data_IF_768778062106
#
_entry.id   IF_768778062106
#
_cell.length_a   1.000
_cell.length_b   1.000
_cell.length_c   1.000
_cell.angle_alpha   90.00
_cell.angle_beta   90.00
_cell.angle_gamma   90.00
#
_symmetry.space_group_name_H-M   'P 1'
#
loop_
_entity.id
_entity.type
_entity.pdbx_description
1 polymer ?
#
# COMPACT_ATOMS: atom_id res chain seq x y z
N UNK A 1 -30.27 -6.11 38.97
CA UNK A 1 -30.12 -4.89 38.36
C UNK A 1 -28.85 -5.62 37.44
N UNK A 2 -28.71 -6.32 36.12
CA UNK A 2 -27.34 -6.53 35.50
C UNK A 2 -27.19 -5.23 34.26
N UNK A 3 -26.05 -4.93 34.75
CA UNK A 3 -25.26 -3.65 33.47
C UNK A 3 -25.01 -4.66 32.58
N UNK A 4 -25.18 -4.41 31.17
CA UNK A 4 -24.72 -4.97 29.91
C UNK A 4 -23.88 -3.78 29.23
N UNK A 5 -22.49 -4.39 29.73
CA UNK A 5 -21.40 -3.19 29.08
C UNK A 5 -21.42 -3.38 27.35
N UNK A 6 -22.04 -2.63 26.55
CA UNK A 6 -21.72 -2.67 25.50
C UNK A 6 -20.62 -2.02 25.05
N UNK A 7 -19.55 -3.12 24.86
CA UNK A 7 -18.03 -2.56 24.33
C UNK A 7 -18.20 -1.99 23.20
N UNK A 8 -18.27 -0.54 23.01
CA UNK A 8 -18.22 0.25 21.22
C UNK A 8 -17.05 0.04 21.12
N UNK A 9 -16.52 -1.10 19.87
CA UNK A 9 -15.71 -1.09 18.99
C UNK A 9 -16.11 0.08 18.01
N UNK A 10 -15.46 1.19 18.60
CA UNK A 10 -15.69 2.16 17.14
C UNK A 10 -14.54 1.46 15.85
N UNK A 11 -14.82 1.21 15.15
CA UNK A 11 -14.50 0.58 13.70
C UNK A 11 -14.64 1.88 13.09
N UNK A 12 -13.04 2.19 12.99
CA UNK A 12 -12.35 3.36 12.66
C UNK A 12 -12.70 3.19 11.14
N UNK A 13 -13.40 3.33 10.07
CA UNK A 13 -13.49 3.33 8.95
C UNK A 13 -12.17 3.67 8.35
N UNK A 14 -10.87 3.41 8.01
CA UNK A 14 -10.39 3.66 7.68
C UNK A 14 -10.56 4.00 6.27
N UNK A 15 -10.46 5.63 5.41
CA UNK A 15 -10.66 6.08 4.52
C UNK A 15 -9.97 5.34 3.08
N UNK A 16 -11.11 4.29 2.27
CA UNK A 16 -10.89 3.46 1.20
C UNK A 16 -10.54 4.33 0.51
N UNK A 17 -10.15 4.29 -0.58
CA UNK A 17 -9.72 5.07 -1.55
C UNK A 17 -11.04 4.53 -2.51
N UNK A 18 -11.41 5.36 -3.79
CA UNK A 18 -12.38 4.89 -4.89
C UNK A 18 -12.12 3.25 -5.10
N UNK A 19 -10.69 2.73 -5.41
CA UNK A 19 -11.10 1.17 -5.73
C UNK A 19 -10.97 0.37 -4.62
N UNK A 20 -11.90 0.66 -3.44
CA UNK A 20 -11.77 0.21 -2.24
C UNK A 20 -10.78 -0.65 -1.62
N UNK A 21 -9.26 0.06 -1.12
CA UNK A 21 -8.59 -0.22 -0.64
C UNK A 21 -7.97 0.87 0.12
N UNK A 22 -7.34 0.40 1.06
CA UNK A 22 -6.47 1.17 2.19
C UNK A 22 -5.40 2.23 2.15
N UNK A 23 -4.97 2.15 0.59
CA UNK A 23 -3.93 2.63 0.27
C UNK A 23 -3.75 2.64 -1.25
N UNK A 24 -3.03 3.39 -2.05
CA UNK A 24 -3.03 3.45 -3.48
C UNK A 24 -1.91 2.64 -4.03
N UNK A 25 -0.71 3.11 -3.11
CA UNK A 25 0.64 2.12 -3.34
C UNK A 25 0.95 2.03 -1.74
N UNK A 26 1.07 0.53 -1.33
CA UNK A 26 1.83 0.49 -0.16
C UNK A 26 3.45 -0.34 -0.05
N UNK A 27 4.44 0.10 0.10
CA UNK A 27 5.53 -0.91 0.01
C UNK A 27 5.50 -1.19 1.35
N UNK A 28 5.58 -2.66 1.65
CA UNK A 28 6.03 -3.42 2.60
C UNK A 28 7.75 -3.33 3.06
N UNK A 29 8.43 -3.06 3.89
CA UNK A 29 9.59 -2.79 4.61
C UNK A 29 9.71 -3.15 5.71
N UNK A 30 11.15 -3.47 6.61
CA UNK A 30 11.49 -3.32 7.58
C UNK A 30 12.89 -3.25 7.50
N UNK A 31 13.08 -2.91 8.71
CA UNK A 31 14.19 -2.28 8.97
C UNK A 31 15.69 -3.25 8.58
N UNK A 32 15.50 -4.70 8.22
CA UNK A 32 16.13 -5.76 7.86
C UNK A 32 16.36 -5.64 6.29
N UNK A 33 15.94 -5.02 5.55
CA UNK A 33 15.05 -5.08 4.27
C UNK A 33 16.45 -4.54 3.31
N UNK A 34 17.00 -4.79 2.87
CA UNK A 34 18.82 -4.54 2.29
C UNK A 34 17.87 -3.65 0.82
N UNK A 35 16.76 -4.68 0.34
CA UNK A 35 16.97 -4.42 -0.90
C UNK A 35 14.99 -3.40 -1.11
N UNK A 36 14.78 -3.20 0.17
CA UNK A 36 13.57 -2.28 0.08
C UNK A 36 13.74 -0.94 -0.31
N UNK A 37 14.96 -0.15 0.14
CA UNK A 37 15.18 1.12 -0.49
C UNK A 37 15.49 1.03 -2.16
N UNK A 38 15.73 0.11 -2.94
CA UNK A 38 15.93 -0.40 -4.05
C UNK A 38 14.88 -0.13 -4.87
N UNK A 39 13.38 -0.86 -3.76
CA UNK A 39 12.17 -0.76 -4.57
C UNK A 39 12.02 0.26 -4.71
N UNK A 40 11.66 1.23 -3.50
CA UNK A 40 11.11 2.37 -3.39
C UNK A 40 11.79 3.58 -4.38
N UNK A 41 13.17 3.51 -4.90
CA UNK A 41 13.27 4.22 -6.08
C UNK A 41 12.75 3.69 -7.35
N UNK A 42 12.90 2.60 -7.67
CA UNK A 42 12.02 2.11 -8.79
C UNK A 42 10.48 2.87 -8.51
N UNK A 43 9.91 2.44 -7.55
CA UNK A 43 8.42 2.82 -7.50
C UNK A 43 8.28 4.45 -7.72
N UNK A 44 9.29 5.40 -7.41
CA UNK A 44 9.12 7.04 -7.13
C UNK A 44 9.96 7.07 -8.99
N UNK A 45 10.42 6.45 -9.51
CA UNK A 45 10.82 6.51 -10.77
C UNK A 45 9.39 6.60 -11.49
N UNK A 46 8.66 5.38 -10.95
CA UNK A 46 7.33 4.93 -12.14
C UNK A 46 6.17 6.09 -11.84
N UNK A 47 6.45 6.27 -10.66
CA UNK A 47 4.89 7.13 -10.46
C UNK A 47 5.40 8.88 -11.27
N UNK A 48 6.89 8.83 -10.84
CA UNK A 48 7.33 10.19 -11.36
C UNK A 48 6.60 10.29 -13.13
N UNK A 49 7.03 9.29 -13.65
CA UNK A 49 6.57 9.08 -15.44
C UNK A 49 5.61 9.45 -15.42
N UNK A 50 4.17 9.00 -14.61
CA UNK A 50 2.71 9.10 -14.80
C UNK A 50 2.13 10.08 -13.98
N UNK A 51 3.12 11.26 -13.70
CA UNK A 51 3.05 12.52 -13.28
C UNK A 51 1.93 12.60 -11.46
N UNK A 52 2.42 11.36 -11.27
CA UNK A 52 1.69 11.14 -9.81
C UNK A 52 2.68 11.80 -8.24
N UNK A 53 2.11 12.23 -7.43
CA UNK A 53 2.71 12.85 -6.28
C UNK A 53 3.03 11.93 -5.43
N UNK A 54 4.64 11.66 -4.74
CA UNK A 54 4.93 10.77 -3.88
C UNK A 54 4.56 10.18 -2.75
N UNK A 55 3.22 11.33 -2.20
CA UNK A 55 2.32 11.09 -0.86
C UNK A 55 1.57 9.84 -1.34
N UNK A 56 1.37 9.59 -2.77
CA UNK A 56 0.50 8.23 -2.89
C UNK A 56 1.37 6.83 -2.44
N UNK A 57 2.23 6.91 -1.98
CA UNK A 57 3.72 5.76 -2.17
C UNK A 57 3.39 6.17 -0.27
N UNK A 58 3.17 5.20 0.72
CA UNK A 58 3.25 4.66 1.81
C UNK A 58 3.58 3.45 2.31
N UNK A 59 5.07 3.84 2.79
CA UNK A 59 6.15 2.63 3.56
C UNK A 59 5.50 2.23 4.81
N UNK A 60 5.56 1.29 4.81
CA UNK A 60 4.97 0.58 6.13
C UNK A 60 6.12 -0.61 6.34
N UNK A 61 5.95 -0.44 7.86
CA UNK A 61 7.22 -1.68 8.41
C UNK A 61 6.37 -2.34 9.15
N UNK A 62 6.58 -3.48 8.23
CA UNK A 62 5.62 -4.57 8.81
C UNK A 62 5.87 -5.30 10.38
N UNK A 63 6.90 -5.06 11.10
CA UNK A 63 7.78 -5.03 12.55
C UNK A 63 6.56 -4.00 13.40
N UNK A 64 6.73 -3.06 12.81
CA UNK A 64 6.03 -1.58 13.71
C UNK A 64 4.73 -1.23 13.39
N UNK A 65 4.41 -1.38 12.19
CA UNK A 65 3.22 -0.88 11.71
C UNK A 65 1.97 -1.48 10.99
N UNK A 66 0.68 -1.05 11.10
CA UNK A 66 -0.01 -2.10 10.02
C UNK A 66 -0.51 -1.00 9.12
N UNK A 67 -0.89 -1.87 8.08
CA UNK A 67 -1.12 -1.32 6.97
C UNK A 67 -2.75 -0.62 6.65
N UNK A 68 -3.52 -1.31 7.80
CA UNK A 68 -4.65 -0.45 7.87
C UNK A 68 -6.17 -1.35 7.28
N UNK A 69 -5.45 -2.39 6.17
CA UNK A 69 -6.09 -3.00 5.17
C UNK A 69 -6.96 -4.02 5.26
N UNK A 70 -6.57 -5.17 6.86
CA UNK A 70 -7.00 -6.28 7.28
C UNK A 70 -6.75 -7.34 6.63
N UNK A 71 -5.60 -7.18 5.55
CA UNK A 71 -5.22 -7.79 4.47
C UNK A 71 -3.92 -8.30 5.64
N UNK A 72 -4.01 -10.04 5.17
CA UNK A 72 -1.98 -10.70 5.73
C UNK A 72 -1.55 -9.96 4.87
N UNK A 73 -0.37 -9.67 5.92
CA UNK A 73 1.02 -9.75 5.28
C UNK A 73 1.75 -10.32 4.19
N UNK A 74 2.63 -9.78 3.47
CA UNK A 74 3.04 -10.86 2.21
C UNK A 74 3.85 -11.52 2.81
N UNK A 75 4.30 -12.78 2.41
CA UNK A 75 5.21 -13.36 2.88
C UNK A 75 6.34 -13.27 2.08
N UNK A 76 7.65 -12.15 2.17
CA UNK A 76 8.58 -11.79 1.94
C UNK A 76 8.33 -10.03 1.97
N UNK A 77 9.81 -9.34 1.77
CA UNK A 77 10.23 -8.46 1.76
C UNK A 77 11.31 -7.98 0.61
N UNK A 78 11.31 -6.90 -0.21
CA UNK A 78 10.13 -6.02 -0.26
C UNK A 78 8.92 -6.93 -0.51
N UNK A 79 8.12 -5.81 -0.46
CA UNK A 79 6.75 -6.40 -1.23
C UNK A 79 5.88 -5.26 -1.40
N UNK A 80 5.35 -4.86 -2.69
CA UNK A 80 4.59 -3.59 -3.31
C UNK A 80 2.91 -3.81 -3.13
N UNK A 81 1.71 -3.33 -2.78
CA UNK A 81 0.66 -3.52 -3.19
C UNK A 81 0.41 -2.11 -3.80
N UNK A 82 0.16 -2.00 -5.01
CA UNK A 82 -0.49 -1.27 -5.80
C UNK A 82 -2.09 -1.98 -6.50
N UNK A 83 -2.70 -0.90 -5.91
CA UNK A 83 -4.13 -1.18 -5.46
C UNK A 83 -4.90 -2.49 -5.31
N UNK A 84 -5.68 -3.39 -6.32
CA UNK A 84 -5.38 -4.48 -5.76
C UNK A 84 -4.18 -5.94 -6.11
N UNK A 85 -2.90 -5.65 -6.80
CA UNK A 85 -2.05 -6.48 -7.02
C UNK A 85 -0.91 -6.38 -5.90
N UNK A 86 -0.37 -7.43 -5.47
CA UNK A 86 0.16 -7.97 -5.09
C UNK A 86 1.53 -8.10 -5.33
N UNK A 87 2.88 -7.35 -5.47
CA UNK A 87 4.08 -7.62 -6.36
C UNK A 87 5.13 -8.41 -4.83
N UNK A 88 5.82 -9.06 -4.76
CA UNK A 88 6.47 -9.94 -3.94
C UNK A 88 8.15 -9.56 -4.69
N UNK A 89 9.15 -9.30 -3.97
CA UNK A 89 10.48 -8.95 -4.22
C UNK A 89 10.22 -7.32 -5.26
N UNK A 90 12.00 -7.35 -5.74
CA UNK A 90 11.96 -6.31 -6.24
C UNK A 90 11.37 -5.95 -7.62
N UNK A 91 10.22 -5.46 -7.68
CA UNK A 91 10.26 -5.58 -9.40
C UNK A 91 10.59 -4.55 -10.16
N UNK A 92 10.52 -5.12 -11.26
CA UNK A 92 11.82 -4.65 -12.26
C UNK A 92 10.88 -3.10 -13.16
N UNK A 93 10.88 -2.22 -13.71
CA UNK A 93 10.61 -1.22 -14.03
C UNK A 93 9.34 -1.32 -15.15
N UNK A 94 9.36 -2.60 -15.59
CA UNK A 94 8.30 -2.70 -16.57
C UNK A 94 7.42 -3.28 -15.94
N UNK A 95 7.17 -4.10 -14.72
CA UNK A 95 6.36 -4.53 -13.98
C UNK A 95 5.53 -3.49 -12.88
N UNK A 96 6.83 -3.06 -12.31
CA UNK A 96 6.13 -1.44 -11.77
C UNK A 96 5.15 -0.82 -12.61
N UNK A 97 5.62 -0.34 -13.71
CA UNK A 97 4.98 0.66 -15.07
C UNK A 97 3.30 -0.22 -15.06
N UNK A 98 3.74 -1.14 -15.42
CA UNK A 98 1.97 -2.48 -15.91
C UNK A 98 1.19 -2.13 -14.63
N UNK A 99 2.19 -2.01 -13.25
CA UNK A 99 0.78 -2.26 -12.41
C UNK A 99 0.20 -0.73 -11.82
N UNK A 100 1.02 0.02 -11.56
CA UNK A 100 0.46 1.82 -11.94
C UNK A 100 -0.26 2.25 -12.73
N UNK A 101 0.08 1.26 -14.01
CA UNK A 101 -1.18 1.84 -15.52
C UNK A 101 -2.43 1.10 -14.94
N UNK A 102 -2.33 0.15 -14.72
CA UNK A 102 -3.76 -0.69 -14.31
C UNK A 102 -4.03 -0.24 -13.34
N UNK A 103 -3.83 0.66 -12.29
CA UNK A 103 -4.15 1.10 -11.30
C UNK A 103 -5.03 2.45 -11.70
N UNK A 104 -4.55 3.12 -12.50
CA UNK A 104 -4.87 4.25 -12.96
C UNK A 104 -6.20 4.15 -13.73
N UNK A 105 -5.91 3.27 -14.87
CA UNK A 105 -7.37 3.07 -15.09
C UNK A 105 -8.20 2.42 -14.91
N UNK A 106 -8.41 1.81 -13.75
CA UNK A 106 -9.13 1.29 -12.41
C UNK A 106 -9.78 2.57 -11.44
N UNK A 107 -9.18 3.59 -11.42
CA UNK A 107 -9.04 4.76 -10.72
C UNK A 107 -9.07 5.05 -9.16
N UNK A 108 -7.85 4.16 -9.24
CA UNK A 108 -7.34 3.78 -7.54
C UNK A 108 -6.67 4.96 -7.04
N UNK A 109 -6.12 6.34 -7.70
CA UNK A 109 -5.71 6.80 -7.18
C UNK A 109 -6.29 8.49 -7.17
N UNK A 110 -7.42 8.05 -7.51
CA UNK A 110 -8.78 9.36 -7.55
C UNK A 110 -8.66 10.17 -5.79
N UNK A 111 -8.31 9.23 -5.00
CA UNK A 111 -8.39 9.48 -3.64
C UNK A 111 -7.59 9.58 -2.81
N UNK A 112 -6.20 9.38 -3.34
CA UNK A 112 -5.05 9.64 -2.65
C UNK A 112 -4.59 10.55 -2.42
N UNK A 113 -4.86 11.23 -0.86
CA UNK A 113 -4.65 12.86 -0.50
C UNK A 113 -4.09 12.78 0.41
#
# INVERSE_FOLDING_TARGET
MTVRTESAHLTIESPKTACGRCSCIILYSSEKCVLCDAALEILHSVISDFGLPINVIRKIDVLNDDDGCGLPLPVGLPALRICQELITGIPDMDVARGAVMHAILNGCFENCQ
#
